data_IF_278706545780
#
_entry.id   IF_278706545780
#
_cell.length_a   1.000
_cell.length_b   1.000
_cell.length_c   1.000
_cell.angle_alpha   90.00
_cell.angle_beta   90.00
_cell.angle_gamma   90.00
#
_symmetry.space_group_name_H-M   'P 1'
#
loop_
_entity.id
_entity.type
_entity.pdbx_description
1 polymer ?
#
# COMPACT_ATOMS: atom_id res chain seq x y z
N UNK A 1 15.66 73.89 19.66
CA UNK A 1 15.44 72.60 20.63
C UNK A 1 14.90 71.33 19.14
N UNK A 2 15.84 71.14 18.40
CA UNK A 2 15.36 69.92 17.65
C UNK A 2 15.89 68.82 18.54
N UNK A 3 14.90 68.36 18.62
CA UNK A 3 14.55 66.50 19.14
C UNK A 3 14.13 65.54 18.45
N UNK A 4 14.73 64.78 17.28
CA UNK A 4 14.18 63.53 16.84
C UNK A 4 14.24 62.29 17.65
N UNK A 5 13.37 61.73 18.22
CA UNK A 5 13.63 60.50 18.87
C UNK A 5 12.59 59.50 18.83
N UNK A 6 13.10 58.77 16.86
CA UNK A 6 12.39 57.84 16.73
C UNK A 6 11.92 56.84 17.84
N UNK A 7 10.57 55.90 18.12
CA UNK A 7 10.74 55.04 19.41
C UNK A 7 8.86 54.39 18.71
N UNK A 8 9.00 53.82 17.79
CA UNK A 8 7.94 52.65 17.98
C UNK A 8 9.15 51.03 17.78
N UNK A 9 9.10 50.58 18.66
CA UNK A 9 9.73 49.39 18.64
C UNK A 9 8.21 48.44 18.20
N UNK A 10 8.59 47.99 16.97
CA UNK A 10 7.53 47.50 15.96
C UNK A 10 8.68 46.17 16.45
N UNK A 11 8.36 45.55 17.49
CA UNK A 11 8.99 44.62 17.85
C UNK A 11 8.09 43.87 19.15
N UNK A 12 7.37 42.94 18.49
CA UNK A 12 7.80 41.37 18.74
C UNK A 12 6.39 40.55 18.12
N UNK A 13 6.14 40.47 16.21
CA UNK A 13 5.29 39.27 16.27
C UNK A 13 6.07 38.23 15.89
N UNK A 14 7.27 38.33 16.51
CA UNK A 14 8.10 37.25 15.79
C UNK A 14 8.59 35.81 17.03
N UNK A 15 7.89 35.77 17.95
CA UNK A 15 8.33 34.82 18.83
C UNK A 15 7.20 33.51 19.10
N UNK A 16 6.68 32.83 18.71
CA UNK A 16 6.01 31.96 18.60
C UNK A 16 5.64 30.69 16.95
N UNK A 17 6.87 31.19 16.16
CA UNK A 17 6.54 30.76 15.32
C UNK A 17 7.39 29.59 14.59
N UNK A 18 9.05 29.61 15.14
CA UNK A 18 9.70 28.03 15.09
C UNK A 18 8.93 26.87 15.27
N UNK A 19 8.73 26.67 16.93
CA UNK A 19 8.55 25.29 17.47
C UNK A 19 7.30 24.59 16.52
N UNK A 20 6.06 25.47 16.23
CA UNK A 20 5.13 25.30 15.56
C UNK A 20 5.45 24.60 14.22
N UNK A 21 6.17 25.14 13.18
CA UNK A 21 7.07 24.73 12.50
C UNK A 21 7.74 23.32 11.95
N UNK A 22 8.69 23.00 13.43
CA UNK A 22 9.76 22.02 13.40
C UNK A 22 8.45 20.75 13.89
N UNK A 23 7.25 20.82 14.59
CA UNK A 23 6.65 19.60 14.81
C UNK A 23 5.61 19.48 13.68
N UNK A 24 5.15 20.45 13.11
CA UNK A 24 3.94 20.18 11.80
C UNK A 24 4.97 19.48 10.50
N UNK A 25 6.01 19.95 10.48
CA UNK A 25 7.14 19.33 8.93
C UNK A 25 7.30 17.69 9.77
N UNK A 26 7.73 17.52 10.95
CA UNK A 26 7.82 16.26 11.02
C UNK A 26 6.46 15.11 11.49
N UNK A 27 5.38 15.52 11.54
CA UNK A 27 4.05 15.21 11.37
C UNK A 27 3.53 15.10 9.82
N UNK A 28 3.52 16.06 8.94
CA UNK A 28 3.49 15.95 7.99
C UNK A 28 4.58 14.84 6.79
N UNK A 29 5.81 14.84 7.54
CA UNK A 29 6.74 13.90 7.08
C UNK A 29 6.60 12.89 7.28
N UNK A 30 5.87 12.16 8.24
CA UNK A 30 5.31 11.06 8.83
C UNK A 30 4.17 10.75 7.68
N UNK A 31 3.44 11.37 7.79
CA UNK A 31 2.04 11.23 7.04
C UNK A 31 2.03 11.19 5.74
N UNK A 32 3.06 11.93 4.83
CA UNK A 32 3.30 11.33 3.68
C UNK A 32 4.13 10.32 3.28
N UNK A 33 5.19 10.03 4.27
CA UNK A 33 5.69 8.51 4.24
C UNK A 33 4.62 7.35 4.41
N UNK A 34 3.84 7.24 5.69
CA UNK A 34 2.66 6.71 5.59
C UNK A 34 1.83 6.50 4.29
N UNK A 35 1.73 7.35 3.84
CA UNK A 35 0.75 7.26 2.87
C UNK A 35 1.45 6.76 0.92
N UNK A 36 2.74 7.09 1.24
CA UNK A 36 3.39 6.29 -0.07
C UNK A 36 3.62 5.37 0.42
N UNK A 37 3.61 4.39 1.56
CA UNK A 37 3.90 3.11 1.70
C UNK A 37 2.32 2.27 1.87
N UNK A 38 1.36 2.94 2.13
CA UNK A 38 0.15 2.58 2.02
C UNK A 38 -0.50 2.20 0.01
N UNK A 39 -0.14 3.69 -0.70
CA UNK A 39 -0.10 3.62 -2.24
C UNK A 39 0.75 2.28 -2.51
N UNK A 40 2.37 2.37 -2.33
CA UNK A 40 3.20 1.06 -2.70
C UNK A 40 2.06 -0.32 -2.61
N UNK A 41 1.90 -0.22 -1.44
CA UNK A 41 0.60 -1.47 -0.76
C UNK A 41 -0.27 -2.33 -1.87
N UNK A 42 -0.72 -1.13 -1.83
CA UNK A 42 -2.29 -0.74 -2.62
C UNK A 42 -2.10 -1.45 -4.42
N UNK A 43 -1.05 -0.70 -4.76
CA UNK A 43 -0.31 -1.48 -6.15
C UNK A 43 0.09 -2.25 -6.53
N UNK A 44 0.91 -2.71 -5.54
CA UNK A 44 1.60 -4.52 -4.96
C UNK A 44 0.82 -5.31 -4.70
N UNK A 45 -1.08 -4.88 -4.61
CA UNK A 45 -2.27 -5.69 -4.35
C UNK A 45 -3.10 -5.89 -5.38
N UNK A 46 -3.14 -5.53 -6.33
CA UNK A 46 -4.04 -5.71 -7.31
C UNK A 46 -5.41 -6.73 -6.92
N UNK A 47 -6.04 -6.33 -6.21
CA UNK A 47 -7.62 -6.72 -6.25
C UNK A 47 -7.81 -6.57 -4.67
N UNK A 48 -7.36 -5.95 -3.92
CA UNK A 48 -7.99 -5.28 -2.66
C UNK A 48 -8.84 -4.17 -2.68
N UNK A 49 -9.20 -3.20 -4.01
CA UNK A 49 -10.14 -2.09 -4.30
C UNK A 49 -10.93 -2.47 -5.26
N UNK A 50 -11.43 -3.46 -5.88
CA UNK A 50 -12.69 -3.88 -6.75
C UNK A 50 -13.58 -4.35 -6.37
N UNK A 51 -14.04 -4.24 -5.03
CA UNK A 51 -15.38 -4.45 -4.73
C UNK A 51 -16.57 -3.83 -4.83
N UNK A 52 -16.07 -2.59 -5.14
CA UNK A 52 -17.74 -1.69 -5.12
C UNK A 52 -17.76 -0.89 -6.33
N UNK A 53 -18.52 -1.65 -6.95
CA UNK A 53 -19.08 -0.92 -8.51
C UNK A 53 -19.27 -1.69 -9.73
N UNK A 54 -19.31 -2.86 -9.65
CA UNK A 54 -20.33 -3.44 -10.72
C UNK A 54 -21.50 -4.27 -10.09
N UNK A 55 -22.38 -3.15 -10.55
CA UNK A 55 -23.73 -3.45 -10.81
C UNK A 55 -24.13 -4.34 -11.80
N UNK A 56 -23.85 -5.63 -11.54
CA UNK A 56 -24.02 -6.64 -12.23
C UNK A 56 -25.72 -6.89 -12.83
N UNK A 57 -25.41 -5.97 -14.38
CA UNK A 57 -27.06 -5.74 -14.98
C UNK A 57 -27.38 -7.14 -14.68
N UNK A 58 -28.27 -7.64 -14.63
CA UNK A 58 -29.25 -8.91 -14.87
C UNK A 58 -29.07 -9.09 -16.58
N UNK A 59 -28.46 -9.50 -16.78
CA UNK A 59 -28.09 -10.45 -18.06
C UNK A 59 -29.21 -11.64 -18.08
N UNK A 60 -30.33 -11.71 -19.06
CA UNK A 60 -31.10 -13.07 -19.06
C UNK A 60 -30.58 -14.17 -19.14
N UNK A 61 -31.00 -15.49 -19.07
CA UNK A 61 -30.85 -16.33 -19.07
C UNK A 61 -30.46 -16.88 -20.67
N UNK A 62 -29.20 -16.86 -21.11
CA UNK A 62 -28.79 -17.80 -22.07
C UNK A 62 -28.25 -19.42 -21.55
N UNK A 63 -29.08 -20.01 -22.74
CA UNK A 63 -29.09 -21.51 -22.19
C UNK A 63 -27.35 -21.80 -22.76
N UNK A 64 -25.90 -21.91 -21.77
CA UNK A 64 -24.80 -22.40 -22.58
C UNK A 64 -24.56 -24.05 -22.04
N UNK A 65 -24.32 -24.01 -23.38
CA UNK A 65 -23.80 -25.43 -23.39
C UNK A 65 -22.61 -25.85 -22.62
N UNK A 66 -22.24 -27.22 -22.61
CA UNK A 66 -21.15 -27.50 -21.53
C UNK A 66 -20.07 -27.38 -21.86
N UNK A 67 -19.43 -26.23 -22.05
CA UNK A 67 -18.30 -26.31 -22.42
C UNK A 67 -17.51 -27.34 -21.51
N UNK A 68 -16.44 -28.10 -22.35
CA UNK A 68 -15.64 -28.74 -21.88
C UNK A 68 -14.19 -28.16 -21.12
N UNK A 69 -14.31 -27.79 -20.20
CA UNK A 69 -13.07 -26.87 -19.50
C UNK A 69 -11.85 -27.75 -20.41
N UNK A 70 -11.08 -26.79 -21.70
CA UNK A 70 -9.89 -27.68 -22.08
C UNK A 70 -8.82 -27.41 -20.84
N UNK A 71 -8.23 -28.51 -20.83
CA UNK A 71 -7.37 -28.57 -19.58
C UNK A 71 -6.22 -27.55 -19.35
N UNK A 72 -6.06 -26.23 -19.02
CA UNK A 72 -4.89 -25.85 -18.81
C UNK A 72 -4.07 -26.89 -17.86
N UNK A 73 -3.01 -26.94 -19.38
CA UNK A 73 -1.81 -27.54 -19.00
C UNK A 73 -0.98 -27.55 -17.99
N UNK A 74 -0.88 -28.27 -16.76
CA UNK A 74 -0.41 -27.85 -15.56
C UNK A 74 0.75 -27.41 -15.46
N UNK A 75 1.10 -25.95 -15.26
CA UNK A 75 2.48 -25.64 -15.49
C UNK A 75 3.06 -26.29 -14.24
N UNK A 76 3.66 -27.19 -14.12
CA UNK A 76 4.50 -27.90 -13.04
C UNK A 76 5.18 -27.58 -12.53
N UNK A 77 4.61 -26.43 -11.44
CA UNK A 77 4.93 -26.21 -10.12
C UNK A 77 5.25 -27.37 -9.41
N UNK A 78 6.06 -27.29 -8.17
CA UNK A 78 6.09 -28.34 -7.42
C UNK A 78 5.09 -28.17 -6.78
N UNK A 79 4.01 -29.25 -6.63
CA UNK A 79 3.15 -28.99 -5.12
C UNK A 79 3.67 -28.89 -3.71
N UNK A 80 4.73 -28.82 -3.36
CA UNK A 80 5.54 -27.79 -2.14
C UNK A 80 5.49 -26.69 -2.58
N UNK A 81 6.03 -25.93 -3.53
CA UNK A 81 5.74 -24.38 -3.83
C UNK A 81 4.73 -23.77 -3.91
N UNK A 82 3.56 -24.85 -4.45
CA UNK A 82 1.95 -24.50 -4.16
C UNK A 82 1.28 -24.09 -2.99
N UNK A 83 1.70 -24.86 -1.61
CA UNK A 83 1.30 -24.51 -1.05
C UNK A 83 1.78 -23.60 0.15
N UNK A 84 2.86 -23.67 0.08
CA UNK A 84 3.68 -22.23 0.63
C UNK A 84 3.55 -20.84 0.00
N UNK A 85 2.91 -20.64 -1.50
CA UNK A 85 2.54 -19.65 -1.86
C UNK A 85 0.85 -19.27 -1.24
N UNK A 86 0.27 -20.29 -1.03
CA UNK A 86 -1.31 -20.05 -0.60
C UNK A 86 -1.15 -19.73 1.02
N UNK A 87 -0.01 -20.42 1.94
CA UNK A 87 -0.05 -20.44 3.34
C UNK A 87 0.25 -18.66 3.33
N UNK A 88 1.21 -18.33 2.23
CA UNK A 88 1.60 -16.69 2.38
C UNK A 88 0.49 -16.08 1.95
N UNK A 89 -0.29 -16.59 0.76
CA UNK A 89 -1.70 -15.47 0.12
C UNK A 89 -2.49 -15.34 1.36
N UNK A 90 -2.36 -16.41 2.40
CA UNK A 90 -3.22 -16.34 3.72
C UNK A 90 -2.67 -15.51 4.99
N UNK A 91 -1.54 -15.35 4.80
CA UNK A 91 -0.73 -14.64 5.80
C UNK A 91 -0.23 -15.45 6.84
N UNK A 92 -0.09 -16.95 6.76
CA UNK A 92 0.02 -17.98 7.82
C UNK A 92 1.63 -18.21 7.82
N UNK A 93 1.99 -17.24 7.01
CA UNK A 93 3.69 -17.60 7.13
C UNK A 93 4.09 -15.71 6.91
N UNK A 94 5.41 -15.37 6.84
CA UNK A 94 5.87 -14.35 6.61
C UNK A 94 6.51 -14.00 4.83
N UNK A 95 7.29 -12.71 4.71
CA UNK A 95 7.97 -12.96 3.90
C UNK A 95 9.80 -13.84 3.70
N UNK A 96 10.09 -13.64 5.07
CA UNK A 96 11.43 -13.82 5.39
C UNK A 96 11.45 -15.60 5.21
N UNK A 97 9.98 -16.51 6.08
CA UNK A 97 9.68 -17.36 6.04
C UNK A 97 9.77 -18.01 4.64
N UNK A 98 8.27 -17.51 3.60
CA UNK A 98 8.25 -17.58 2.40
C UNK A 98 9.42 -17.63 1.50
N UNK A 99 10.24 -16.97 1.47
CA UNK A 99 11.82 -16.64 0.91
C UNK A 99 12.75 -17.96 0.92
N UNK A 100 12.79 -18.44 2.30
CA UNK A 100 13.54 -18.93 2.84
C UNK A 100 13.56 -20.64 2.19
N UNK A 101 11.76 -20.99 2.46
CA UNK A 101 11.20 -22.01 1.69
C UNK A 101 11.23 -22.41 0.46
N UNK A 102 11.25 -21.37 -0.26
CA UNK A 102 11.13 -21.54 -1.85
C UNK A 102 12.77 -21.54 -2.40
N UNK A 103 13.87 -20.86 -1.17
CA UNK A 103 14.62 -21.11 -1.78
C UNK A 103 14.93 -22.69 -1.50
N UNK A 104 14.87 -23.09 -0.62
CA UNK A 104 15.07 -24.59 0.11
C UNK A 104 14.71 -25.68 -1.18
N UNK A 105 12.93 -25.18 -1.51
CA UNK A 105 12.99 -26.24 -2.75
C UNK A 105 13.25 -25.76 -4.14
N UNK A 106 13.95 -24.95 -4.33
CA UNK A 106 14.38 -24.64 -5.33
C UNK A 106 15.90 -25.37 -5.65
N UNK A 107 16.65 -25.33 -4.62
CA UNK A 107 18.01 -26.00 -4.41
C UNK A 107 18.09 -27.49 -4.29
N UNK A 108 17.23 -28.27 -4.30
CA UNK A 108 17.04 -29.44 -4.72
C UNK A 108 17.03 -29.97 -5.99
#
# INVERSE_FOLDING_TARGET
MFGPGYGAPFMHHGFGFPLALGGGFMFFGLLFVVGVVVLIVMLAKPGAFGHHGAVAVSAGPVPQAPSVPLASTPVRFDPAEEIVRERFARGEIDNVEFDRIIAALRSR
#
